data_IF_117880749079
#
_entry.id   IF_117880749079
#
_cell.length_a   1.000
_cell.length_b   1.000
_cell.length_c   1.000
_cell.angle_alpha   90.00
_cell.angle_beta   90.00
_cell.angle_gamma   90.00
#
_symmetry.space_group_name_H-M   'P 1'
#
loop_
_entity.id
_entity.type
_entity.pdbx_description
1 polymer ?
#
# COMPACT_ATOMS: atom_id res chain seq x y z
N UNK A 1 -6.95 -23.73 -8.66
CA UNK A 1 -7.02 -23.08 -7.25
C UNK A 1 -6.11 -21.63 -7.25
N UNK A 2 -4.77 -22.01 -8.25
CA UNK A 2 -3.95 -20.89 -8.43
C UNK A 2 -4.78 -19.19 -8.84
N UNK A 3 -5.37 -19.65 -9.87
CA UNK A 3 -6.14 -18.19 -10.20
C UNK A 3 -6.88 -17.88 -9.68
N UNK A 4 -7.46 -18.44 -8.93
CA UNK A 4 -8.19 -17.35 -7.47
C UNK A 4 -7.56 -16.31 -6.72
N UNK A 5 -6.60 -16.74 -6.25
CA UNK A 5 -5.86 -15.78 -5.92
C UNK A 5 -4.84 -14.23 -6.45
N UNK A 6 -4.77 -14.70 -7.58
CA UNK A 6 -4.60 -13.25 -8.18
C UNK A 6 -5.99 -12.44 -8.59
N UNK A 7 -6.76 -12.89 -8.48
CA UNK A 7 -8.18 -12.33 -8.58
C UNK A 7 -8.46 -11.61 -7.18
N UNK A 8 -8.02 -11.90 -5.81
CA UNK A 8 -8.07 -11.06 -5.35
C UNK A 8 -6.92 -10.11 -4.99
N UNK A 9 -6.00 -10.15 -5.62
CA UNK A 9 -5.29 -8.89 -5.49
C UNK A 9 -5.43 -8.01 -6.34
N UNK A 10 -6.17 -8.24 -7.58
CA UNK A 10 -7.05 -7.28 -8.22
C UNK A 10 -8.01 -6.87 -8.45
N UNK A 11 -8.71 -7.27 -7.07
CA UNK A 11 -9.60 -5.81 -6.74
C UNK A 11 -9.35 -4.55 -7.09
N UNK A 12 -9.56 -3.71 -8.07
CA UNK A 12 -9.44 -2.41 -8.00
C UNK A 12 -10.26 -1.98 -6.81
N UNK A 13 -9.26 -1.11 -5.41
CA UNK A 13 -9.96 -0.77 -4.68
C UNK A 13 -10.78 -0.17 -4.93
N UNK A 14 -11.95 0.16 -5.31
CA UNK A 14 -13.20 0.35 -5.44
C UNK A 14 -12.95 1.48 -5.55
N UNK A 15 -12.60 2.17 -7.06
CA UNK A 15 -12.03 3.31 -6.89
C UNK A 15 -12.77 4.77 -6.23
N UNK A 16 -11.99 4.76 -5.25
CA UNK A 16 -12.52 5.62 -3.93
C UNK A 16 -12.51 7.13 -4.76
N UNK A 17 -13.50 7.72 -4.26
CA UNK A 17 -13.75 9.23 -4.90
C UNK A 17 -12.82 9.63 -4.04
N UNK A 18 -11.53 10.82 -4.77
CA UNK A 18 -10.81 11.18 -3.82
C UNK A 18 -11.25 12.00 -2.97
N UNK A 19 -10.87 12.12 -1.46
CA UNK A 19 -11.58 13.04 -0.64
C UNK A 19 -11.32 14.59 -1.21
N UNK A 20 -11.93 15.67 -1.15
CA UNK A 20 -11.67 16.86 -1.40
C UNK A 20 -12.04 17.83 -0.27
N UNK A 21 -11.19 18.83 0.06
CA UNK A 21 -11.67 19.86 1.34
C UNK A 21 -12.70 20.03 0.65
N UNK A 22 -13.74 20.48 1.68
CA UNK A 22 -14.60 21.43 1.21
C UNK A 22 -14.54 22.76 1.39
N UNK A 23 -14.86 23.86 0.67
CA UNK A 23 -13.98 24.82 0.11
C UNK A 23 -14.65 26.05 1.56
N UNK A 24 -15.70 25.86 1.82
CA UNK A 24 -16.56 26.87 3.28
C UNK A 24 -16.06 25.51 4.40
N UNK A 25 -14.99 25.40 4.66
CA UNK A 25 -15.30 24.39 6.08
C UNK A 25 -14.86 25.13 7.24
N UNK A 26 -14.51 26.66 7.47
CA UNK A 26 -14.73 27.98 8.69
C UNK A 26 -13.94 27.08 9.49
N UNK A 27 -13.80 27.48 10.68
CA UNK A 27 -13.03 27.09 11.73
C UNK A 27 -13.39 26.03 12.39
N UNK A 28 -12.41 24.90 12.90
CA UNK A 28 -13.04 23.92 13.86
C UNK A 28 -13.27 24.49 15.06
N UNK A 29 -14.79 23.61 15.32
CA UNK A 29 -15.22 24.11 16.39
C UNK A 29 -14.62 23.90 17.99
N UNK A 30 -14.57 24.67 18.76
CA UNK A 30 -13.47 24.24 19.83
C UNK A 30 -13.77 22.91 20.74
N UNK A 31 -14.89 22.29 20.91
CA UNK A 31 -15.69 21.25 21.42
C UNK A 31 -14.93 20.13 20.28
N UNK A 32 -14.60 19.96 19.24
CA UNK A 32 -13.97 19.20 18.68
C UNK A 32 -12.49 19.75 18.06
N UNK A 33 -12.18 20.56 18.73
CA UNK A 33 -10.49 20.63 18.36
C UNK A 33 -9.41 19.40 18.80
N UNK A 34 -9.73 19.02 20.21
CA UNK A 34 -8.92 17.85 20.64
C UNK A 34 -9.17 16.42 19.68
N UNK A 35 -10.63 16.32 19.09
CA UNK A 35 -10.50 15.23 18.48
C UNK A 35 -10.30 15.00 16.47
N UNK A 36 -9.86 16.43 16.50
CA UNK A 36 -9.05 16.67 14.92
C UNK A 36 -7.69 17.03 15.33
N UNK A 37 -7.06 17.17 16.10
CA UNK A 37 -5.78 16.71 16.86
C UNK A 37 -5.27 15.57 16.58
N UNK A 38 -6.16 14.76 17.57
CA UNK A 38 -6.20 12.89 17.34
C UNK A 38 -6.08 12.08 16.50
N UNK A 39 -7.44 12.42 15.54
CA UNK A 39 -7.26 12.36 14.54
C UNK A 39 -6.18 12.19 13.37
N UNK A 40 -5.63 13.91 13.29
CA UNK A 40 -4.50 14.50 12.64
C UNK A 40 -3.03 13.38 12.87
N UNK A 41 -3.54 12.99 14.13
CA UNK A 41 -1.88 12.43 14.76
C UNK A 41 -2.19 10.62 14.29
N UNK A 42 -3.17 10.56 14.89
CA UNK A 42 -3.44 8.75 13.93
C UNK A 42 -3.25 8.69 12.45
N UNK A 43 -3.87 9.97 11.72
CA UNK A 43 -3.72 9.69 9.98
C UNK A 43 -1.91 9.97 9.40
N UNK A 44 -1.22 10.93 10.81
CA UNK A 44 0.34 10.89 10.50
C UNK A 44 0.80 9.78 10.61
N UNK A 45 0.63 8.74 11.67
CA UNK A 45 1.24 8.00 12.04
C UNK A 45 1.16 6.47 10.93
N UNK A 46 -0.44 6.51 10.85
CA UNK A 46 -1.03 5.29 9.56
C UNK A 46 -0.40 5.46 8.02
N UNK A 47 0.30 7.18 7.69
CA UNK A 47 0.66 7.29 6.59
C UNK A 47 2.15 6.85 6.25
N UNK A 48 2.76 7.03 7.77
CA UNK A 48 4.13 6.80 8.09
C UNK A 48 4.27 5.09 8.17
N UNK A 49 3.40 4.34 8.57
CA UNK A 49 3.64 3.27 8.62
C UNK A 49 3.26 2.65 6.93
N UNK A 50 2.35 2.96 6.37
CA UNK A 50 2.36 2.62 5.03
C UNK A 50 3.37 3.29 4.06
N UNK A 51 4.23 3.98 4.48
CA UNK A 51 5.49 4.44 3.42
C UNK A 51 6.24 3.45 3.62
N UNK A 52 6.70 3.37 4.83
CA UNK A 52 7.75 2.41 5.39
C UNK A 52 7.42 1.03 4.67
N UNK A 53 5.88 0.46 4.70
CA UNK A 53 5.79 -0.86 3.43
C UNK A 53 6.23 -0.68 2.46
N UNK A 54 5.51 0.44 1.59
CA UNK A 54 5.56 0.60 0.26
C UNK A 54 7.51 0.17 0.06
N UNK A 55 8.31 1.40 0.67
CA UNK A 55 9.60 0.65 0.88
C UNK A 55 10.28 -0.18 1.06
N UNK A 56 10.16 -1.05 2.28
CA UNK A 56 10.17 -2.44 2.21
C UNK A 56 10.26 -3.06 1.28
N UNK A 57 8.90 -3.04 0.49
CA UNK A 57 8.20 -4.06 -0.45
C UNK A 57 9.21 -3.58 -2.29
N UNK A 58 9.29 -2.16 -2.07
CA UNK A 58 10.17 -1.74 -3.21
C UNK A 58 11.11 -2.35 -3.12
N UNK A 59 12.52 -2.12 -2.19
CA UNK A 59 13.22 -2.66 -1.63
C UNK A 59 13.78 -4.34 -2.33
N UNK A 60 12.55 -5.23 -1.59
CA UNK A 60 12.54 -6.65 -1.80
C UNK A 60 12.39 -6.96 -3.36
N UNK A 61 11.25 -5.67 -3.96
CA UNK A 61 10.99 -6.21 -5.22
C UNK A 61 12.48 -5.61 -6.83
N UNK A 62 13.63 -4.90 -5.81
CA UNK A 62 14.35 -4.73 -6.53
C UNK A 62 15.59 -5.65 -6.82
N UNK A 63 16.02 -6.25 -5.29
CA UNK A 63 16.21 -7.92 -4.92
C UNK A 63 16.07 -8.85 -5.61
N UNK A 64 14.38 -9.04 -6.09
CA UNK A 64 14.28 -10.03 -6.34
C UNK A 64 14.85 -9.27 -8.71
N UNK A 65 14.50 -8.46 -8.92
CA UNK A 65 14.89 -7.74 -10.30
C UNK A 65 16.29 -8.20 -10.32
N UNK A 66 17.40 -8.07 -9.21
CA UNK A 66 18.99 -8.12 -9.29
C UNK A 66 18.89 -9.63 -9.96
N UNK A 67 18.41 -10.29 -9.77
CA UNK A 67 18.51 -11.92 -9.83
C UNK A 67 18.89 -12.39 -11.36
N UNK A 68 20.31 -12.79 -12.22
CA UNK A 68 20.19 -13.09 -13.15
C UNK A 68 19.37 -14.22 -13.01
N UNK A 69 18.52 -14.33 -14.92
CA UNK A 69 17.64 -15.26 -15.21
C UNK A 69 16.15 -14.90 -14.43
N UNK A 70 15.89 -13.82 -13.84
CA UNK A 70 14.46 -13.87 -13.12
C UNK A 70 13.80 -12.71 -14.37
N UNK A 71 14.81 -11.73 -14.86
CA UNK A 71 14.31 -10.67 -16.29
C UNK A 71 14.21 -11.25 -17.85
N UNK A 72 15.15 -12.27 -18.20
CA UNK A 72 15.27 -12.90 -19.11
C UNK A 72 13.71 -14.04 -19.08
N UNK A 73 13.30 -14.56 -18.13
CA UNK A 73 12.57 -15.79 -18.46
C UNK A 73 11.03 -15.08 -17.60
N UNK A 74 10.10 -14.36 -18.28
CA UNK A 74 9.00 -14.05 -18.03
C UNK A 74 7.96 -15.34 -17.12
N UNK A 75 8.12 -16.00 -16.58
CA UNK A 75 7.84 -16.90 -15.78
C UNK A 75 8.83 -17.54 -14.59
N UNK A 76 7.94 -17.30 -13.67
CA UNK A 76 8.74 -18.15 -12.24
C UNK A 76 8.65 -19.62 -12.31
N UNK A 77 9.88 -20.10 -11.76
CA UNK A 77 10.80 -21.68 -12.33
C UNK A 77 10.09 -21.78 -10.85
N UNK A 78 9.55 -22.72 -10.21
CA UNK A 78 9.64 -23.44 -8.95
C UNK A 78 10.72 -24.20 -9.03
N UNK A 79 12.03 -24.06 -8.10
CA UNK A 79 13.02 -24.81 -8.40
C UNK A 79 12.85 -25.88 -6.76
N UNK A 80 11.95 -27.13 -7.12
CA UNK A 80 12.32 -28.34 -6.13
C UNK A 80 13.53 -28.98 -5.71
N UNK A 81 14.40 -28.41 -4.91
CA UNK A 81 15.53 -29.19 -4.06
C UNK A 81 15.20 -30.16 -3.62
N UNK A 82 14.66 -30.77 -3.91
CA UNK A 82 14.56 -32.74 -3.63
C UNK A 82 16.08 -32.94 -3.79
N UNK A 83 17.04 -32.88 -2.74
CA UNK A 83 17.80 -33.95 -2.70
C UNK A 83 18.10 -34.96 -1.37
#
# INVERSE_FOLDING_TARGET
MERELARLQQEPAAAAVPWTVPAAAGPIPPELADRARALAAAQRDVAGELERERAATARHLSALRSIPGVAARGGAVYLDVTG
#
